data_IF_234745735764
#
_entry.id   IF_234745735764
#
_cell.length_a   1.000
_cell.length_b   1.000
_cell.length_c   1.000
_cell.angle_alpha   90.00
_cell.angle_beta   90.00
_cell.angle_gamma   90.00
#
_symmetry.space_group_name_H-M   'P 1'
#
loop_
_entity.id
_entity.type
_entity.pdbx_description
1 polymer ?
#
# COMPACT_ATOMS: atom_id res chain seq x y z
N UNK A 1 14.16 10.92 -8.31
CA UNK A 1 12.19 10.87 -7.78
C UNK A 1 12.16 9.50 -6.95
N UNK A 2 11.59 9.53 -5.51
CA UNK A 2 11.41 8.68 -4.77
C UNK A 2 10.57 7.55 -5.27
N UNK A 3 10.44 6.27 -5.24
CA UNK A 3 10.00 5.35 -4.70
C UNK A 3 9.06 5.15 -3.56
N UNK A 4 7.95 5.72 -4.09
CA UNK A 4 7.22 5.57 -2.59
C UNK A 4 5.86 4.17 -2.46
N UNK A 5 6.36 3.50 -1.65
CA UNK A 5 5.08 2.13 -1.15
C UNK A 5 3.78 2.96 -0.38
N UNK A 6 2.97 2.84 -0.92
CA UNK A 6 1.70 3.58 -1.18
C UNK A 6 0.99 2.03 0.08
N UNK A 7 0.65 2.50 0.72
CA UNK A 7 -0.11 1.57 2.31
C UNK A 7 -1.19 1.88 2.22
N UNK A 8 -2.48 1.83 2.45
CA UNK A 8 -3.99 1.90 2.57
C UNK A 8 -4.72 0.66 2.78
N UNK A 9 -6.01 1.10 3.06
CA UNK A 9 -7.00 -0.39 3.47
C UNK A 9 -7.13 -0.77 1.71
N UNK A 10 -7.27 -2.09 1.66
CA UNK A 10 -8.10 -2.46 0.59
C UNK A 10 -9.65 -3.35 0.90
N UNK A 11 -9.16 -4.14 1.46
CA UNK A 11 -10.68 -4.70 1.57
C UNK A 11 -11.80 -4.28 2.76
N UNK A 12 -13.00 -4.44 2.77
CA UNK A 12 -13.93 -4.15 2.85
C UNK A 12 -15.13 -3.48 1.89
N UNK A 13 -15.01 -1.77 2.29
CA UNK A 13 -15.74 -1.26 1.07
C UNK A 13 -14.37 -1.12 -0.09
N UNK A 14 -14.49 -2.18 -1.07
CA UNK A 14 -13.32 -1.96 -2.18
C UNK A 14 -13.44 -0.79 -3.06
N UNK A 15 -14.44 -0.40 -3.47
CA UNK A 15 -14.97 0.83 -4.21
C UNK A 15 -14.13 1.81 -3.66
N UNK A 16 -14.92 2.48 -2.20
CA UNK A 16 -14.37 3.42 -1.43
C UNK A 16 -12.84 3.56 -1.78
N UNK A 17 -11.94 2.55 -0.94
CA UNK A 17 -10.82 2.03 -0.84
C UNK A 17 -9.90 2.56 -2.45
N UNK A 18 -10.27 2.18 -3.31
CA UNK A 18 -9.54 2.20 -4.39
C UNK A 18 -9.50 3.44 -4.70
N UNK A 19 -10.79 4.32 -4.96
CA UNK A 19 -10.75 5.82 -4.51
C UNK A 19 -9.71 6.82 -3.95
N UNK A 20 -9.59 5.98 -2.95
CA UNK A 20 -8.61 6.63 -1.95
C UNK A 20 -7.20 6.17 -1.81
N UNK A 21 -6.98 4.99 -2.62
CA UNK A 21 -5.51 4.75 -2.66
C UNK A 21 -5.05 5.56 -4.21
N UNK A 22 -5.94 5.06 -5.08
CA UNK A 22 -5.53 6.08 -5.98
C UNK A 22 -5.04 7.70 -5.87
N UNK A 23 -6.01 8.79 -5.17
CA UNK A 23 -6.04 9.89 -4.32
C UNK A 23 -4.57 9.62 -4.10
N UNK A 24 -4.18 9.10 -3.09
CA UNK A 24 -3.10 9.07 -2.61
C UNK A 24 -1.80 8.67 -3.88
N UNK A 25 -1.50 8.03 -4.61
CA UNK A 25 -1.10 7.56 -5.86
C UNK A 25 -0.48 8.98 -6.64
N UNK A 26 -1.95 9.40 -7.00
CA UNK A 26 -2.20 10.97 -7.29
C UNK A 26 -1.21 11.78 -6.80
N UNK A 27 -1.41 12.10 -5.67
CA UNK A 27 -0.47 12.83 -4.46
C UNK A 27 0.99 12.43 -4.49
N UNK A 28 1.64 11.77 -4.19
CA UNK A 28 2.57 10.95 -4.50
C UNK A 28 3.12 11.42 -6.23
N UNK A 29 2.59 11.59 -7.14
CA UNK A 29 3.06 12.25 -8.52
C UNK A 29 3.08 13.31 -8.07
N UNK A 30 2.26 13.68 -7.74
CA UNK A 30 1.91 15.59 -7.92
C UNK A 30 3.36 16.11 -6.91
N UNK A 31 3.50 15.25 -5.67
CA UNK A 31 5.36 15.48 -5.09
C UNK A 31 6.21 14.90 -5.87
N UNK A 32 6.58 14.99 -6.96
CA UNK A 32 7.28 14.58 -8.14
C UNK A 32 7.64 13.18 -7.68
N UNK A 33 7.02 12.31 -6.97
CA UNK A 33 7.51 10.76 -6.91
C UNK A 33 6.44 9.80 -7.20
N UNK A 34 7.09 8.36 -7.63
CA UNK A 34 6.76 7.41 -8.15
C UNK A 34 6.24 6.60 -7.02
N UNK A 35 5.13 6.18 -7.17
CA UNK A 35 4.21 5.30 -6.31
C UNK A 35 4.05 3.83 -6.79
N UNK A 36 3.66 3.46 -5.32
CA UNK A 36 3.59 1.81 -6.06
C UNK A 36 2.28 1.39 -5.17
N UNK A 37 1.05 1.34 -5.23
CA UNK A 37 0.48 0.32 -4.41
C UNK A 37 0.15 -0.90 -4.81
N UNK A 38 0.62 -2.03 -4.27
CA UNK A 38 0.57 -3.37 -4.81
C UNK A 38 -0.74 -3.76 -4.77
N UNK A 39 -1.62 -3.39 -3.74
CA UNK A 39 -3.02 -3.54 -3.47
C UNK A 39 -3.83 -2.83 -5.04
N UNK A 40 -3.48 -1.95 -5.65
CA UNK A 40 -4.55 -1.60 -6.89
C UNK A 40 -3.90 -2.45 -8.10
N UNK A 41 -2.40 -3.17 -7.78
CA UNK A 41 -1.84 -4.49 -8.88
C UNK A 41 -2.50 -5.64 -9.03
N UNK A 42 -1.85 -6.62 -7.88
CA UNK A 42 -2.19 -7.96 -7.84
C UNK A 42 -3.20 -7.80 -7.99
N UNK A 43 -4.54 -7.81 -7.50
CA UNK A 43 -5.52 -8.28 -7.70
C UNK A 43 -6.33 -8.35 -8.42
N UNK A 44 -5.70 -7.68 -9.69
CA UNK A 44 -6.14 -7.64 -11.27
C UNK A 44 -5.89 -8.46 -11.88
N UNK A 45 -4.80 -9.70 -11.19
CA UNK A 45 -4.86 -11.09 -11.58
C UNK A 45 -4.84 -11.88 -10.93
N UNK A 46 -4.46 -11.64 -8.87
CA UNK A 46 -4.93 -12.68 -8.66
C UNK A 46 -6.25 -12.64 -8.11
N UNK A 47 -7.17 -13.56 -6.99
CA UNK A 47 -8.62 -13.38 -6.68
C UNK A 47 -7.91 -13.88 -5.10
N UNK A 48 -8.28 -12.61 -4.36
CA UNK A 48 -8.42 -12.34 -2.95
C UNK A 48 -9.58 -13.42 -2.04
N UNK A 49 -10.34 -13.85 -2.53
CA UNK A 49 -10.96 -14.89 -1.76
C UNK A 49 -10.07 -16.37 -1.90
N UNK A 50 -9.14 -16.24 -2.71
CA UNK A 50 -8.30 -17.33 -2.53
C UNK A 50 -7.11 -17.37 -1.66
N UNK A 51 -7.17 -17.85 -0.39
CA UNK A 51 -6.35 -17.50 0.73
C UNK A 51 -4.31 -17.94 -0.21
N UNK A 52 -4.07 -18.23 -0.93
CA UNK A 52 -2.65 -18.34 -1.37
C UNK A 52 -2.94 -17.78 -2.24
N UNK A 53 -3.66 -16.89 -3.01
CA UNK A 53 -3.07 -16.17 -4.18
C UNK A 53 -3.23 -14.57 -3.39
N UNK A 54 -4.11 -14.49 -2.22
CA UNK A 54 -4.17 -13.45 -1.82
C UNK A 54 -2.63 -13.46 -0.49
N UNK A 55 -2.06 -14.46 -0.60
CA UNK A 55 -1.20 -14.27 0.58
C UNK A 55 0.10 -14.23 -0.56
N UNK A 56 0.34 -14.49 -2.10
CA UNK A 56 1.13 -14.58 -2.32
C UNK A 56 1.22 -13.23 -3.32
N UNK A 57 -0.33 -12.39 -3.49
CA UNK A 57 -0.02 -10.83 -3.77
C UNK A 57 0.63 -9.77 -2.97
N UNK A 58 0.28 -10.15 -1.60
CA UNK A 58 0.96 -9.52 -0.58
C UNK A 58 2.60 -9.80 -0.49
N UNK A 59 2.70 -11.26 -0.46
CA UNK A 59 4.22 -11.23 -0.38
C UNK A 59 5.04 -10.74 -1.54
N UNK A 60 4.25 -10.55 -2.67
CA UNK A 60 4.82 -9.84 -3.96
C UNK A 60 4.97 -8.35 -3.90
N UNK A 61 4.66 -7.74 -3.11
CA UNK A 61 3.77 -6.17 -2.46
C UNK A 61 5.28 -6.06 -1.68
N UNK A 62 5.42 -7.10 -0.63
CA UNK A 62 6.22 -6.87 0.37
C UNK A 62 7.47 -7.18 0.10
N UNK A 63 8.26 -7.69 -0.63
CA UNK A 63 9.10 -7.78 -1.20
C UNK A 63 9.49 -6.84 -2.76
N UNK A 64 8.99 -6.28 -3.19
CA UNK A 64 8.90 -4.99 -4.02
C UNK A 64 9.04 -3.56 -2.40
N UNK A 65 8.66 -3.46 -1.50
CA UNK A 65 9.13 -2.57 -0.33
C UNK A 65 10.20 -2.41 -0.01
N UNK A 66 11.15 -3.50 -0.32
CA UNK A 66 12.78 -3.79 -0.10
C UNK A 66 13.49 -2.99 -0.85
N UNK A 67 13.01 -2.19 -2.25
CA UNK A 67 13.58 -1.74 -3.37
C UNK A 67 12.71 -0.11 -3.13
N UNK A 68 11.41 0.18 -2.27
CA UNK A 68 11.10 1.36 -2.06
C UNK A 68 12.05 2.21 -1.23
N UNK A 69 12.27 3.60 -1.15
CA UNK A 69 12.56 4.95 -0.49
C UNK A 69 11.97 5.00 0.87
N UNK A 70 10.50 5.07 0.56
CA UNK A 70 9.47 5.73 1.72
C UNK A 70 8.21 4.77 1.64
N UNK A 71 7.66 4.97 2.61
CA UNK A 71 6.08 4.27 3.16
C UNK A 71 5.20 5.38 3.10
N UNK A 72 4.48 5.55 2.63
CA UNK A 72 3.20 6.60 2.72
C UNK A 72 1.56 5.91 3.40
N UNK A 73 1.77 5.50 4.58
CA UNK A 73 0.26 4.88 5.05
C UNK A 73 -0.79 6.32 5.46
N UNK A 74 -1.77 5.91 4.66
CA UNK A 74 -3.27 6.56 4.78
C UNK A 74 -3.92 5.74 6.15
N UNK A 75 -3.85 6.60 7.49
CA UNK A 75 -4.63 6.33 8.74
C UNK A 75 -5.54 6.70 9.53
N UNK A 76 -6.44 7.33 8.26
CA UNK A 76 -7.87 8.04 8.17
C UNK A 76 -9.00 7.34 9.38
N UNK A 77 -9.16 6.09 8.09
CA UNK A 77 -9.94 5.04 8.67
C UNK A 77 -9.07 4.23 9.73
N UNK A 78 -8.44 4.07 10.20
CA UNK A 78 -7.91 3.18 10.67
C UNK A 78 -6.60 2.16 10.01
N UNK A 79 -5.96 1.62 10.72
CA UNK A 79 -4.73 0.45 10.24
C UNK A 79 -5.37 -0.93 10.60
N UNK A 80 -5.84 -1.15 8.84
CA UNK A 80 -6.61 -2.75 8.54
C UNK A 80 -5.01 -3.57 9.28
N UNK A 81 -5.44 -4.49 9.11
CA UNK A 81 -4.83 -6.16 9.17
C UNK A 81 -3.89 -6.52 7.86
N UNK A 82 -4.52 -5.89 6.86
CA UNK A 82 -3.04 -5.82 5.64
C UNK A 82 -2.28 -4.68 5.69
N UNK A 83 -2.85 -3.64 5.99
CA UNK A 83 -2.03 -2.67 6.38
C UNK A 83 -0.35 -3.11 7.49
N UNK A 84 -1.33 -3.13 8.44
CA UNK A 84 -0.15 -3.69 9.76
C UNK A 84 0.69 -4.45 9.23
N UNK A 85 0.82 -5.31 8.04
CA UNK A 85 1.86 -6.39 7.63
C UNK A 85 2.77 -5.07 6.88
N UNK A 86 2.09 -4.71 6.09
CA UNK A 86 2.94 -3.45 5.77
C UNK A 86 3.77 -2.65 6.20
N UNK A 87 3.38 -2.55 7.23
CA UNK A 87 3.80 -1.08 8.32
C UNK A 87 4.84 -2.33 9.31
N UNK A 88 4.28 -3.34 9.56
CA UNK A 88 5.85 -3.94 10.53
C UNK A 88 7.08 -4.50 9.37
N UNK A 89 6.68 -4.78 8.14
CA UNK A 89 7.92 -4.97 7.14
C UNK A 89 8.56 -3.57 6.94
N UNK A 90 8.19 -2.69 6.66
CA UNK A 90 8.16 -1.52 6.86
C UNK A 90 9.62 -0.66 8.22
N UNK A 91 9.34 -1.01 9.00
CA UNK A 91 9.35 -1.07 10.21
C UNK A 91 10.63 -1.94 10.26
N UNK A 92 11.01 -3.25 10.12
CA UNK A 92 12.02 -4.20 9.94
C UNK A 92 12.86 -3.48 9.48
N UNK A 93 12.56 -3.38 7.76
CA UNK A 93 13.54 -2.40 7.12
C UNK A 93 14.00 -1.15 6.72
N UNK A 94 13.55 -0.38 8.24
CA UNK A 94 14.19 1.31 7.99
C UNK A 94 13.48 1.84 7.26
N UNK A 95 12.40 1.49 6.79
CA UNK A 95 12.20 2.42 5.95
C UNK A 95 10.95 3.63 6.67
N UNK A 96 11.42 4.95 6.13
CA UNK A 96 10.10 6.04 6.84
C UNK A 96 9.10 5.90 6.58
N UNK A 97 8.33 5.72 7.27
CA UNK A 97 6.69 6.12 7.42
C UNK A 97 5.68 7.26 7.77
N UNK A 98 5.77 7.86 6.80
CA UNK A 98 5.01 8.92 5.96
C UNK A 98 3.23 8.42 6.96
N UNK A 99 2.66 9.54 7.91
CA UNK A 99 1.62 8.79 8.14
C UNK A 99 0.70 9.99 7.46
N UNK A 100 -0.38 9.87 6.44
CA UNK A 100 -1.74 10.75 5.68
C UNK A 100 -2.64 10.00 6.18
N UNK A 101 -3.34 11.28 7.45
CA UNK A 101 -5.09 11.23 7.77
C UNK A 101 -5.87 12.28 7.22
N UNK A 102 -5.31 12.78 5.65
CA UNK A 102 -6.55 12.31 4.80
C UNK A 102 -6.32 12.86 3.40
N UNK A 103 -6.91 12.51 2.48
CA UNK A 103 -6.80 12.27 1.03
C UNK A 103 -7.45 13.77 0.32
#
# INVERSE_FOLDING_TARGET
MKRIFVCSPFAGDIARNVKVAEALCRRVMRNGHAPFAPHLLYPTFTDDSVPEQRETGIACGLAYMECCDEVWAFTGNGISSGMRRELDRAGQLGKPIIEIAEV
#
